data_IF_738361150123
#
_entry.id   IF_738361150123
#
_cell.length_a   1.000
_cell.length_b   1.000
_cell.length_c   1.000
_cell.angle_alpha   90.00
_cell.angle_beta   90.00
_cell.angle_gamma   90.00
#
_symmetry.space_group_name_H-M   'P 1'
#
loop_
_entity.id
_entity.type
_entity.pdbx_description
1 polymer ?
#
# COMPACT_ATOMS: atom_id res chain seq x y z
N UNK A 1 -11.57 -7.08 17.93
CA UNK A 1 -9.90 -7.82 17.77
C UNK A 1 -10.43 -8.91 16.55
N UNK A 2 -10.06 -8.87 15.14
CA UNK A 2 -10.37 -9.79 14.20
C UNK A 2 -10.01 -9.48 13.10
N UNK A 3 -9.55 -8.30 12.98
CA UNK A 3 -8.38 -7.52 11.70
C UNK A 3 -6.72 -8.35 12.16
N UNK A 4 -6.39 -8.65 13.33
CA UNK A 4 -4.92 -8.79 13.35
C UNK A 4 -4.75 -10.60 13.25
N UNK A 5 -6.05 -11.23 12.55
CA UNK A 5 -5.92 -12.87 13.10
C UNK A 5 -5.51 -13.27 12.16
N UNK A 6 -5.59 -12.84 10.53
CA UNK A 6 -4.60 -13.44 9.31
C UNK A 6 -3.77 -13.00 9.28
N UNK A 7 -2.68 -11.90 9.50
CA UNK A 7 -0.93 -12.00 9.90
C UNK A 7 -0.72 -12.92 10.50
N UNK A 8 -1.57 -12.82 12.06
CA UNK A 8 -0.83 -13.88 12.68
C UNK A 8 -1.03 -15.14 12.49
N UNK A 9 -1.63 -15.45 11.88
CA UNK A 9 -2.30 -17.15 10.86
C UNK A 9 -0.89 -17.13 10.27
N UNK A 10 -0.80 -16.15 9.47
CA UNK A 10 0.70 -15.48 7.90
C UNK A 10 1.50 -16.32 8.91
N UNK A 11 2.22 -15.48 9.66
CA UNK A 11 3.05 -15.70 10.10
C UNK A 11 3.39 -17.15 11.31
N UNK A 12 2.53 -17.23 11.53
CA UNK A 12 2.39 -18.77 12.14
C UNK A 12 3.15 -20.21 11.50
N UNK A 13 1.79 -20.00 10.39
CA UNK A 13 2.28 -20.99 9.12
C UNK A 13 3.57 -20.61 8.81
N UNK A 14 4.01 -19.47 8.55
CA UNK A 14 5.93 -19.24 8.16
C UNK A 14 6.77 -19.88 9.36
N UNK A 15 6.86 -19.75 10.19
CA UNK A 15 7.73 -19.95 11.88
C UNK A 15 7.27 -21.48 12.05
N UNK A 16 6.53 -22.30 11.57
CA UNK A 16 5.96 -23.50 11.55
C UNK A 16 6.72 -24.05 10.57
N UNK A 17 6.69 -23.89 9.60
CA UNK A 17 7.18 -24.48 7.84
C UNK A 17 8.79 -24.23 8.17
N UNK A 18 9.20 -23.23 8.53
CA UNK A 18 10.78 -22.64 8.92
C UNK A 18 11.32 -23.91 9.88
N UNK A 19 10.57 -24.00 10.90
CA UNK A 19 10.75 -25.07 12.26
C UNK A 19 11.13 -26.31 11.61
N UNK A 20 10.02 -26.74 10.59
CA UNK A 20 10.31 -28.30 10.07
C UNK A 20 11.60 -28.13 9.16
N UNK A 21 11.82 -27.02 8.59
CA UNK A 21 13.21 -27.20 7.55
C UNK A 21 14.68 -26.98 8.85
N UNK A 22 14.37 -26.69 9.88
CA UNK A 22 15.35 -26.12 11.07
C UNK A 22 15.99 -24.90 10.33
N UNK A 23 15.41 -23.88 9.68
CA UNK A 23 16.22 -22.79 9.00
C UNK A 23 15.39 -21.97 10.28
N UNK A 24 16.54 -21.14 11.22
CA UNK A 24 15.80 -19.76 11.59
C UNK A 24 15.57 -19.04 11.31
N UNK A 25 14.57 -17.84 11.74
CA UNK A 25 13.99 -16.88 11.50
C UNK A 25 15.42 -15.95 10.61
N UNK A 26 16.45 -15.59 11.82
CA UNK A 26 17.31 -15.13 11.36
C UNK A 26 17.93 -15.46 9.75
N UNK A 27 18.68 -16.84 9.69
CA UNK A 27 18.69 -17.54 8.65
C UNK A 27 18.07 -16.90 7.42
N UNK A 28 16.85 -17.38 7.29
CA UNK A 28 15.38 -17.27 6.35
C UNK A 28 15.57 -15.45 5.91
N UNK A 29 16.23 -14.48 6.56
CA UNK A 29 16.61 -13.16 6.32
C UNK A 29 17.65 -12.58 6.15
N UNK A 30 18.44 -13.33 6.05
CA UNK A 30 20.15 -13.45 5.89
C UNK A 30 20.11 -13.18 3.86
N UNK A 31 20.71 -12.19 3.47
CA UNK A 31 20.76 -12.12 2.06
C UNK A 31 21.57 -13.45 1.42
N UNK A 32 22.55 -14.06 2.04
CA UNK A 32 23.55 -14.77 1.56
C UNK A 32 22.57 -16.58 1.74
N UNK A 33 21.70 -16.51 2.74
CA UNK A 33 21.32 -17.68 2.91
C UNK A 33 20.11 -17.79 1.87
N UNK A 34 19.39 -16.25 2.07
CA UNK A 34 18.26 -16.19 1.05
C UNK A 34 18.30 -17.09 -0.37
N UNK A 35 19.46 -16.44 -0.81
CA UNK A 35 20.03 -16.53 -2.10
C UNK A 35 20.35 -17.90 -2.27
N UNK A 36 21.43 -19.19 -1.41
CA UNK A 36 21.28 -20.47 -1.66
C UNK A 36 19.82 -21.31 -1.34
N UNK A 37 19.15 -20.81 -0.55
CA UNK A 37 18.21 -21.52 -0.46
C UNK A 37 16.64 -20.93 -0.92
N UNK A 38 17.00 -19.89 -2.30
CA UNK A 38 15.37 -19.73 -2.50
C UNK A 38 14.49 -20.38 -2.86
N UNK A 39 14.64 -21.51 -3.54
CA UNK A 39 13.60 -22.12 -4.24
C UNK A 39 13.22 -22.70 -2.50
N UNK A 40 13.95 -23.33 -1.59
CA UNK A 40 12.82 -23.58 -0.32
C UNK A 40 12.11 -22.63 0.14
N UNK A 41 13.16 -21.69 0.48
CA UNK A 41 11.84 -20.35 1.30
C UNK A 41 10.67 -19.84 0.27
N UNK A 42 10.98 -20.01 -1.45
CA UNK A 42 9.99 -20.05 -2.17
C UNK A 42 8.54 -20.85 -1.52
N UNK A 43 9.08 -21.82 -1.40
CA UNK A 43 8.15 -23.65 -1.19
C UNK A 43 7.45 -23.31 -0.16
N UNK A 44 8.04 -22.69 1.46
CA UNK A 44 7.57 -22.45 1.99
C UNK A 44 6.67 -21.36 2.15
N UNK A 45 6.79 -20.44 1.32
CA UNK A 45 6.36 -19.46 1.55
C UNK A 45 4.75 -18.90 0.85
N UNK A 46 4.93 -20.22 -0.15
CA UNK A 46 3.94 -20.89 -1.23
C UNK A 46 2.62 -21.27 0.05
N UNK A 47 3.19 -21.82 1.19
CA UNK A 47 2.10 -22.97 1.99
C UNK A 47 1.42 -21.96 2.68
N UNK A 48 1.81 -19.84 2.74
CA UNK A 48 0.57 -19.14 2.90
C UNK A 48 -0.41 -19.25 1.99
N UNK A 49 -1.88 -19.26 2.54
CA UNK A 49 -2.93 -18.87 2.03
C UNK A 49 -3.18 -17.92 1.31
N UNK A 50 -3.42 -17.81 0.17
CA UNK A 50 -3.83 -17.28 -0.57
C UNK A 50 -3.04 -16.53 -1.64
N UNK A 51 -2.82 -15.75 -2.88
CA UNK A 51 -1.40 -15.45 -3.70
C UNK A 51 -0.24 -14.45 -2.85
N UNK A 52 0.39 -13.91 -4.10
CA UNK A 52 1.31 -12.61 -3.66
C UNK A 52 0.73 -11.56 -3.39
N UNK A 53 -0.53 -10.94 -4.25
CA UNK A 53 -1.15 -9.68 -3.69
C UNK A 53 -1.79 -9.78 -2.99
N UNK A 54 -2.56 -10.76 -1.91
CA UNK A 54 -3.48 -10.70 -1.32
C UNK A 54 -2.45 -10.73 0.29
N UNK A 55 -1.01 -11.26 -0.01
CA UNK A 55 0.03 -11.73 0.96
C UNK A 55 0.98 -10.29 1.55
N UNK A 56 0.89 -9.17 0.19
CA UNK A 56 1.23 -7.98 -0.22
C UNK A 56 1.41 -6.84 1.07
N UNK A 57 2.40 -6.82 1.37
CA UNK A 57 2.92 -5.95 2.73
C UNK A 57 1.74 -4.59 2.46
N UNK A 58 0.88 -4.04 3.28
CA UNK A 58 0.51 -2.74 3.65
C UNK A 58 1.10 -1.89 4.71
N UNK A 59 0.94 -1.03 4.86
CA UNK A 59 1.81 0.38 5.60
C UNK A 59 0.82 1.58 6.18
N UNK A 60 0.72 1.64 6.71
CA UNK A 60 0.50 3.20 7.82
C UNK A 60 1.43 3.53 8.57
N UNK A 61 1.90 5.04 7.91
CA UNK A 61 2.72 5.84 8.78
C UNK A 61 2.54 7.33 8.76
N UNK A 62 2.26 7.59 9.85
CA UNK A 62 2.05 9.16 10.09
C UNK A 62 1.76 9.17 11.55
N UNK A 63 1.11 10.13 12.34
CA UNK A 63 0.82 10.68 13.28
C UNK A 63 -0.68 9.98 13.45
N UNK A 64 -1.07 9.52 14.85
CA UNK A 64 -2.20 9.14 15.08
C UNK A 64 -2.70 10.74 15.97
N UNK A 65 -2.68 11.53 15.42
CA UNK A 65 -3.20 12.81 15.79
C UNK A 65 -4.12 13.85 14.87
N UNK A 66 -4.75 14.37 15.00
CA UNK A 66 -5.18 15.63 14.67
C UNK A 66 -4.32 16.68 14.34
N UNK A 67 -3.68 16.94 15.22
CA UNK A 67 -2.57 18.16 15.38
C UNK A 67 -1.38 17.93 14.39
N UNK A 68 -1.56 17.02 13.55
CA UNK A 68 -0.53 16.63 12.40
C UNK A 68 -0.76 16.76 10.85
N UNK A 69 -0.42 17.99 10.33
CA UNK A 69 -1.16 17.52 8.50
C UNK A 69 -0.27 17.69 7.83
N UNK A 70 -1.24 17.16 6.90
CA UNK A 70 -0.03 17.32 5.44
C UNK A 70 -0.53 18.22 4.10
N UNK A 71 0.37 18.40 3.16
CA UNK A 71 0.06 19.13 1.89
C UNK A 71 0.92 18.58 0.99
N UNK A 72 -0.14 18.11 0.21
CA UNK A 72 0.41 17.05 -1.22
C UNK A 72 0.85 18.27 -2.17
N UNK A 73 1.94 18.16 -3.14
CA UNK A 73 1.77 18.93 -4.02
C UNK A 73 2.83 18.47 -4.95
N UNK A 74 3.11 19.33 -6.12
CA UNK A 74 4.17 19.11 -7.28
C UNK A 74 4.72 19.90 -6.74
N UNK A 75 6.49 19.37 -6.83
CA UNK A 75 7.46 20.94 -6.33
C UNK A 75 7.60 21.26 -8.04
N UNK A 76 7.74 20.51 -8.86
CA UNK A 76 8.07 21.07 -10.42
C UNK A 76 6.85 22.29 -10.92
N UNK A 77 6.07 22.03 -10.39
CA UNK A 77 4.89 22.44 -10.36
C UNK A 77 4.45 24.26 -9.13
N UNK A 78 5.44 25.13 -9.24
CA UNK A 78 6.01 26.18 -8.46
C UNK A 78 4.81 27.21 -8.92
N UNK A 79 3.60 27.18 -8.24
CA UNK A 79 2.79 27.94 -7.97
C UNK A 79 1.08 27.39 -7.55
N UNK A 80 0.97 26.18 -7.65
CA UNK A 80 -0.29 25.42 -7.35
C UNK A 80 0.19 24.63 -5.98
N UNK A 81 -0.21 25.13 -4.71
CA UNK A 81 -0.36 25.04 -3.63
C UNK A 81 -1.77 24.50 -3.77
N UNK A 82 -2.02 23.47 -3.31
CA UNK A 82 -3.22 22.47 -3.13
C UNK A 82 -3.80 22.81 -1.59
N UNK A 83 -3.66 24.24 -1.09
CA UNK A 83 -4.67 25.21 -0.15
C UNK A 83 -5.23 24.09 0.78
N UNK A 84 -5.64 22.90 0.43
CA UNK A 84 -5.92 22.04 1.69
C UNK A 84 -4.85 20.98 2.28
N UNK A 85 -5.00 21.32 3.40
CA UNK A 85 -4.20 20.55 4.01
C UNK A 85 -4.92 18.90 4.42
N UNK A 86 -4.16 17.79 4.35
CA UNK A 86 -4.73 16.59 4.60
C UNK A 86 -4.31 15.91 6.23
N UNK A 87 -5.00 14.75 6.71
CA UNK A 87 -4.23 14.02 8.31
C UNK A 87 -3.01 13.82 7.91
N UNK A 88 -1.58 13.50 8.62
CA UNK A 88 -0.61 13.27 8.41
C UNK A 88 -0.43 11.89 7.69
N UNK A 89 -1.46 11.23 8.34
CA UNK A 89 -1.12 9.56 7.24
C UNK A 89 -1.39 9.58 6.18
N UNK A 90 -0.23 8.32 5.73
CA UNK A 90 -0.46 7.86 5.12
C UNK A 90 0.04 6.48 4.39
N UNK A 91 -1.56 5.98 3.82
CA UNK A 91 -1.48 4.29 3.16
C UNK A 91 -1.01 4.25 1.89
N UNK A 92 0.23 3.09 2.50
CA UNK A 92 0.87 2.31 1.65
C UNK A 92 0.46 0.94 1.25
N UNK A 93 -0.15 0.86 -0.32
CA UNK A 93 -0.97 -0.46 -0.10
C UNK A 93 0.27 -1.63 -1.02
N UNK A 94 1.43 -0.86 -1.36
CA UNK A 94 2.11 -1.74 -2.59
C UNK A 94 1.45 -2.57 -3.58
N UNK A 95 1.57 -3.66 -3.94
CA UNK A 95 0.70 -4.75 -4.80
C UNK A 95 -0.13 -5.10 -4.16
N UNK A 96 -0.96 -4.85 -3.03
CA UNK A 96 -1.81 -5.44 -2.32
C UNK A 96 -3.01 -5.79 -2.96
N UNK A 97 -3.82 -6.59 -2.93
CA UNK A 97 -5.52 -6.73 -3.84
C UNK A 97 -6.07 -6.65 -2.84
N UNK A 98 -6.87 -5.35 -2.67
CA UNK A 98 -7.76 -4.76 -2.16
C UNK A 98 -9.51 -5.07 -2.85
N UNK A 99 -8.90 -5.98 -4.11
CA UNK A 99 -10.53 -6.42 -4.57
C UNK A 99 -11.28 -7.16 -4.08
N UNK A 100 -12.88 -7.06 -4.08
CA UNK A 100 -13.79 -7.85 -3.51
C UNK A 100 -13.57 -7.41 -2.23
N UNK A 101 -15.18 -8.35 -1.60
CA UNK A 101 -15.47 -8.10 -0.14
C UNK A 101 -14.70 -8.52 1.28
N UNK A 102 -14.04 -9.72 1.05
CA UNK A 102 -13.07 -10.26 1.76
C UNK A 102 -11.97 -9.68 2.51
N UNK A 103 -11.27 -9.12 1.20
CA UNK A 103 -9.52 -8.84 1.61
C UNK A 103 -9.89 -6.79 1.62
N UNK A 104 -11.09 -6.49 0.86
CA UNK A 104 -11.39 -5.31 1.54
C UNK A 104 -11.68 -5.27 3.27
N UNK A 105 -12.36 -6.01 4.03
CA UNK A 105 -12.77 -6.15 4.90
C UNK A 105 -11.75 -6.44 6.01
N UNK A 106 -10.30 -7.46 5.42
CA UNK A 106 -9.39 -7.67 6.11
C UNK A 106 -8.58 -6.25 6.51
N UNK A 107 -8.46 -5.34 5.16
CA UNK A 107 -7.50 -4.27 5.32
C UNK A 107 -8.63 -2.91 6.21
N UNK A 108 -9.78 -3.03 6.24
CA UNK A 108 -10.08 -2.22 6.84
C UNK A 108 -10.45 -2.52 8.27
N UNK A 109 -10.47 -3.50 8.72
CA UNK A 109 -10.16 -4.33 10.20
C UNK A 109 -8.77 -3.95 10.66
N UNK A 110 -7.97 -3.88 9.72
CA UNK A 110 -6.51 -3.99 10.42
C UNK A 110 -6.32 -1.99 10.18
N UNK A 111 -6.57 -1.34 9.45
CA UNK A 111 -6.48 -0.12 9.73
C UNK A 111 -7.33 1.03 10.39
N UNK A 112 -8.85 -0.13 10.83
CA UNK A 112 -9.78 0.81 11.52
C UNK A 112 -9.43 1.76 12.37
N UNK A 113 -8.26 1.66 13.51
CA UNK A 113 -7.86 2.75 14.70
C UNK A 113 -7.26 4.00 13.46
N UNK A 114 -6.50 3.56 12.42
CA UNK A 114 -5.56 4.20 11.86
C UNK A 114 -6.60 5.61 10.70
N UNK A 115 -7.66 5.20 10.28
CA UNK A 115 -8.82 5.47 8.89
C UNK A 115 -8.46 6.57 9.18
N UNK A 116 -9.36 7.19 10.32
CA UNK A 116 -9.44 8.50 10.62
C UNK A 116 -7.79 9.75 10.41
N UNK A 117 -6.54 9.02 10.84
CA UNK A 117 -5.83 9.71 10.54
C UNK A 117 -4.98 9.73 8.88
N UNK A 118 -5.68 9.17 7.87
CA UNK A 118 -4.97 8.90 6.80
C UNK A 118 -5.63 10.49 5.58
N UNK A 119 -4.23 10.59 5.12
CA UNK A 119 -4.77 11.99 4.49
C UNK A 119 -3.67 11.72 2.94
N UNK A 120 -3.30 10.27 2.92
CA UNK A 120 -2.67 10.59 1.73
C UNK A 120 -2.75 8.65 1.72
N UNK A 121 -2.91 8.14 0.33
CA UNK A 121 -3.61 6.92 -0.01
C UNK A 121 -2.96 6.55 -1.36
N UNK A 122 -1.70 5.69 -0.79
CA UNK A 122 -0.90 4.52 -2.30
C UNK A 122 -1.87 3.83 -2.75
N UNK A 123 -2.63 4.49 -3.93
CA UNK A 123 -3.83 3.18 -4.58
C UNK A 123 -2.76 1.92 -5.05
N UNK A 124 -2.97 0.39 -4.92
CA UNK A 124 -2.31 -0.62 -5.11
C UNK A 124 -2.30 -0.80 -6.45
N UNK A 125 -1.27 -1.81 -6.68
CA UNK A 125 -0.62 -2.80 -7.64
C UNK A 125 -0.49 -1.31 -8.92
N UNK A 126 -0.01 -0.31 -8.98
CA UNK A 126 0.20 0.42 -10.15
C UNK A 126 -1.16 0.94 -10.49
N UNK A 127 -2.21 0.85 -9.75
CA UNK A 127 -3.78 1.53 -10.43
C UNK A 127 -4.28 0.23 -11.57
N UNK A 128 -3.60 -0.84 -11.08
CA UNK A 128 -4.68 -1.90 -11.53
C UNK A 128 -6.54 -2.32 -11.12
N UNK A 129 -7.12 -2.64 -11.97
CA UNK A 129 -9.09 -2.66 -11.61
C UNK A 129 -8.83 -3.71 -10.48
N UNK A 130 -8.07 -4.65 -11.21
CA UNK A 130 -8.33 -6.21 -10.57
C UNK A 130 -7.75 -5.99 -9.17
N UNK A 131 -6.86 -4.63 -8.53
CA UNK A 131 -6.55 -4.89 -7.00
C UNK A 131 -7.34 -3.65 -6.32
N UNK A 132 -7.86 -2.63 -7.47
CA UNK A 132 -8.48 -1.18 -6.90
C UNK A 132 -10.25 -1.73 -6.18
N UNK A 133 -10.33 -1.65 -4.94
CA UNK A 133 -11.71 -1.11 -4.77
C UNK A 133 -12.05 0.82 -4.28
N UNK A 134 -13.10 1.03 -4.91
CA UNK A 134 -13.49 2.12 -4.81
C UNK A 134 -14.09 2.40 -3.57
N UNK A 135 -14.12 1.95 -2.53
CA UNK A 135 -14.46 2.15 -1.22
C UNK A 135 -13.07 3.05 -0.32
N UNK A 136 -11.98 2.64 -1.15
CA UNK A 136 -10.61 3.64 -1.25
C UNK A 136 -11.16 5.14 -0.91
N UNK A 137 -11.88 5.48 -2.04
CA UNK A 137 -12.47 6.84 -2.44
C UNK A 137 -13.16 7.49 -1.34
N UNK A 138 -13.87 6.59 -0.48
CA UNK A 138 -14.42 7.23 0.49
C UNK A 138 -13.49 8.05 1.54
N UNK A 139 -12.25 7.92 1.66
CA UNK A 139 -11.31 8.44 2.51
C UNK A 139 -11.09 9.54 2.14
N UNK A 140 -11.11 10.83 2.75
CA UNK A 140 -10.65 12.61 2.19
C UNK A 140 -9.21 12.59 2.86
N UNK A 141 -8.54 11.92 1.76
CA UNK A 141 -7.30 11.43 1.67
C UNK A 141 -6.70 12.01 -0.45
N UNK A 142 -5.75 12.77 -0.83
CA UNK A 142 -4.97 12.84 -1.67
C UNK A 142 -4.94 11.08 -2.33
N UNK A 143 -4.49 10.74 -3.36
CA UNK A 143 -4.52 9.52 -4.47
C UNK A 143 -3.24 9.23 -5.04
N UNK A 144 -2.34 8.95 -4.64
CA UNK A 144 -0.96 8.20 -5.48
C UNK A 144 -1.07 7.30 -6.52
N UNK A 145 -0.68 7.10 -7.58
CA UNK A 145 -0.35 5.67 -8.46
C UNK A 145 0.99 5.96 -8.75
N UNK A 146 1.88 4.81 -7.89
CA UNK A 146 3.30 4.91 -8.36
C UNK A 146 3.03 3.60 -10.13
N UNK A 147 3.53 4.12 -11.06
CA UNK A 147 3.59 3.56 -12.33
C UNK A 147 5.16 3.55 -12.87
N UNK A 148 5.33 2.68 -14.12
CA UNK A 148 6.52 2.74 -14.75
C UNK A 148 6.55 3.54 -15.57
N UNK A 149 7.66 4.63 -15.99
CA UNK A 149 7.45 5.37 -16.91
C UNK A 149 6.74 4.63 -18.37
N UNK A 150 7.66 3.76 -18.71
CA UNK A 150 7.83 2.47 -19.79
C UNK A 150 6.17 2.42 -20.22
N UNK A 151 5.76 1.98 -19.16
CA UNK A 151 4.08 1.65 -19.19
C UNK A 151 3.67 0.10 -19.16
N UNK A 152 5.20 -0.76 -19.53
CA UNK A 152 4.70 -2.01 -19.85
C UNK A 152 3.38 -3.04 -19.94
N UNK A 153 2.75 -2.48 -18.41
CA UNK A 153 1.89 -3.20 -18.18
C UNK A 153 0.63 -2.88 -17.91
N UNK A 154 0.30 -1.32 -18.59
CA UNK A 154 -0.89 -0.54 -19.68
C UNK A 154 -1.63 0.15 -18.05
N UNK A 155 -0.79 0.50 -16.86
CA UNK A 155 -1.34 1.14 -15.64
C UNK A 155 -1.22 2.77 -15.51
N UNK A 156 -1.79 3.54 -14.60
CA UNK A 156 -2.88 2.49 -13.90
C UNK A 156 -4.01 2.32 -15.10
N UNK A 157 -5.07 1.61 -15.15
CA UNK A 157 -6.20 1.23 -16.05
C UNK A 157 -6.77 2.61 -15.72
N UNK A 158 -7.32 2.83 -17.29
CA UNK A 158 -8.48 3.71 -17.24
C UNK A 158 -9.65 4.31 -16.48
N UNK A 159 -10.34 2.64 -16.40
CA UNK A 159 -11.44 2.37 -15.65
C UNK A 159 -11.00 3.40 -13.80
N UNK A 160 -9.64 2.88 -13.34
CA UNK A 160 -8.80 3.21 -12.42
C UNK A 160 -9.26 4.95 -11.94
N UNK A 161 -8.64 5.15 -13.15
CA UNK A 161 -8.70 7.34 -13.35
C UNK A 161 -10.00 7.56 -13.58
N UNK A 162 -10.74 6.83 -14.13
CA UNK A 162 -12.08 7.60 -14.44
C UNK A 162 -12.95 7.11 -12.73
N UNK A 163 -12.57 6.10 -12.16
CA UNK A 163 -13.35 6.21 -11.12
C UNK A 163 -12.85 7.08 -9.73
N UNK A 164 -11.87 7.26 -9.76
CA UNK A 164 -10.89 8.44 -9.04
C UNK A 164 -11.59 9.80 -9.18
N UNK A 165 -12.00 10.18 -10.51
CA UNK A 165 -12.33 12.01 -11.49
C UNK A 165 -13.67 11.52 -10.90
N UNK A 166 -13.98 10.76 -11.20
CA UNK A 166 -15.53 10.66 -11.00
C UNK A 166 -16.33 10.38 -9.39
N UNK A 167 -15.13 10.35 -8.87
CA UNK A 167 -15.57 11.09 -7.36
C UNK A 167 -15.13 12.11 -6.70
N UNK A 168 -14.47 13.07 -7.50
CA UNK A 168 -13.96 14.39 -7.61
C UNK A 168 -12.93 14.57 -6.74
N UNK A 169 -11.77 13.34 -6.70
CA UNK A 169 -10.43 13.34 -6.92
C UNK A 169 -9.60 13.60 -7.52
N UNK A 170 -8.32 13.69 -7.42
CA UNK A 170 -7.34 13.93 -8.13
C UNK A 170 -6.24 12.68 -8.16
N UNK A 171 -6.08 11.91 -9.36
CA UNK A 171 -4.94 10.64 -9.46
C UNK A 171 -3.95 11.45 -9.58
N UNK A 172 -2.91 11.48 -8.74
CA UNK A 172 -1.44 11.89 -8.73
C UNK A 172 -0.69 10.61 -9.79
N UNK A 173 -0.18 10.47 -10.41
CA UNK A 173 0.47 9.17 -11.58
C UNK A 173 2.34 10.02 -11.22
N UNK A 174 2.73 9.25 -10.45
CA UNK A 174 4.28 9.21 -10.46
C UNK A 174 4.71 8.29 -10.89
N UNK A 175 6.16 8.64 -11.37
CA UNK A 175 7.06 7.64 -11.76
C UNK A 175 8.38 7.83 -11.45
N UNK A 176 9.38 6.64 -12.39
CA UNK A 176 10.80 6.87 -12.02
C UNK A 176 11.13 8.33 -12.61
N UNK A 177 10.39 9.28 -13.01
CA UNK A 177 11.13 10.40 -13.88
C UNK A 177 11.05 11.35 -12.72
N UNK A 178 12.18 12.22 -12.13
CA UNK A 178 11.96 13.33 -11.16
C UNK A 178 10.76 14.13 -11.69
N UNK A 179 10.48 14.61 -12.59
CA UNK A 179 9.47 15.69 -13.01
C UNK A 179 7.88 15.11 -12.61
N UNK A 180 7.85 13.85 -12.08
CA UNK A 180 6.20 13.16 -11.37
C UNK A 180 5.97 12.86 -10.35
N UNK A 181 7.00 13.55 -9.99
CA UNK A 181 7.13 13.35 -8.22
C UNK A 181 6.09 14.00 -7.70
N UNK A 182 5.35 13.88 -6.34
CA UNK A 182 4.90 14.28 -5.54
C UNK A 182 5.29 14.55 -4.05
N UNK A 183 5.41 15.98 -3.73
CA UNK A 183 5.98 16.10 -2.35
C UNK A 183 4.85 15.94 -1.09
N UNK A 184 5.11 15.52 -0.11
CA UNK A 184 4.41 15.54 1.17
C UNK A 184 5.09 16.65 2.25
N UNK A 185 4.66 17.79 2.70
CA UNK A 185 5.40 18.68 3.36
C UNK A 185 4.18 18.52 4.72
N UNK A 186 4.93 18.13 5.71
CA UNK A 186 4.10 17.67 6.76
C UNK A 186 4.61 19.05 8.08
N UNK A 187 3.68 19.25 8.68
CA UNK A 187 3.49 20.31 10.31
C UNK A 187 2.41 19.70 11.17
N UNK A 188 2.96 20.63 12.16
CA UNK A 188 2.40 21.03 13.14
C UNK A 188 0.25 21.61 12.63
N UNK A 189 -0.28 21.27 13.31
CA UNK A 189 -1.59 21.59 12.26
C UNK A 189 -2.53 22.65 13.77
#
# INVERSE_FOLDING_TARGET
MRGQMSRNLQIGIIKEELKKEKISLSDAIDENFFKKNKEKLNAIYKKVPGDFNTNSMTLFSGACTDNVRQYIYNPELYGYIHCYYKKSGCLFMGDYDASGKEKWKQLEEAYEPYLKYIGCVQIPHHGSRRSFNSKLLNIDAEFVISVGYKNRYHHPSAEVVKEIVLHKKWPWIVTEIPKSIVGAEVELG
#
